data_IF_899428329678
#
_entry.id   IF_899428329678
#
_cell.length_a   1.000
_cell.length_b   1.000
_cell.length_c   1.000
_cell.angle_alpha   90.00
_cell.angle_beta   90.00
_cell.angle_gamma   90.00
#
_symmetry.space_group_name_H-M   'P 1'
#
loop_
_entity.id
_entity.type
_entity.pdbx_description
1 polymer ?
#
# COMPACT_ATOMS: atom_id res chain seq x y z
N UNK A 1 12.20 -26.83 -1.42
CA UNK A 1 11.99 -25.03 -1.18
C UNK A 1 10.79 -25.07 -0.17
N UNK A 2 10.59 -24.80 1.14
CA UNK A 2 9.89 -24.12 2.23
C UNK A 2 8.57 -23.65 1.63
N UNK A 3 8.48 -22.71 1.10
CA UNK A 3 7.34 -21.57 0.12
C UNK A 3 7.62 -22.40 -1.05
N UNK A 4 6.19 -21.83 -1.71
CA UNK A 4 5.92 -22.02 -2.83
C UNK A 4 5.18 -20.74 -3.64
N UNK A 5 4.04 -19.93 -2.68
CA UNK A 5 3.60 -18.97 -2.81
C UNK A 5 4.00 -17.74 -2.03
N UNK A 6 4.25 -16.65 -2.57
CA UNK A 6 4.60 -15.08 -2.24
C UNK A 6 3.07 -14.36 -2.40
N UNK A 7 3.26 -13.45 -0.90
CA UNK A 7 1.91 -12.94 -0.88
C UNK A 7 2.37 -11.39 -0.91
N UNK A 8 2.22 -10.58 -1.46
CA UNK A 8 3.35 -8.79 -1.43
C UNK A 8 1.99 -8.30 -0.91
N UNK A 9 2.32 -7.11 -0.20
CA UNK A 9 1.97 -6.14 -0.12
C UNK A 9 2.08 -5.02 -1.42
N UNK A 10 1.56 -3.58 -1.37
CA UNK A 10 1.80 -2.86 -2.86
C UNK A 10 2.63 -1.57 -2.76
N UNK A 11 1.64 -0.91 -1.78
CA UNK A 11 2.33 0.56 -1.14
C UNK A 11 3.07 0.46 -0.33
N UNK A 12 4.35 1.38 -0.09
CA UNK A 12 5.57 1.11 0.56
C UNK A 12 6.51 0.02 0.47
N UNK A 13 5.81 -1.22 -0.18
CA UNK A 13 6.33 -2.42 -0.26
C UNK A 13 7.54 -2.52 -1.55
N UNK A 14 7.01 -2.44 -2.74
CA UNK A 14 7.29 -2.66 -3.98
C UNK A 14 6.92 -1.29 -4.50
N UNK A 15 5.94 -0.46 -4.42
CA UNK A 15 5.72 0.62 -5.23
C UNK A 15 5.63 2.19 -4.00
N UNK A 16 6.59 3.26 -4.33
CA UNK A 16 6.95 4.17 -3.66
C UNK A 16 5.38 5.02 -3.42
N UNK A 17 4.63 4.60 -2.49
CA UNK A 17 3.64 5.61 -2.35
C UNK A 17 3.73 7.26 -1.89
N UNK A 18 4.52 7.33 -1.19
CA UNK A 18 5.26 8.64 -0.53
C UNK A 18 5.59 9.67 -1.79
N UNK A 19 7.01 9.13 -2.85
CA UNK A 19 7.34 9.55 -4.15
C UNK A 19 5.91 10.04 -4.94
N UNK A 20 5.04 8.87 -4.98
CA UNK A 20 4.30 9.09 -5.96
C UNK A 20 3.42 9.99 -5.99
N UNK A 21 2.76 9.96 -4.31
CA UNK A 21 1.81 10.84 -3.83
C UNK A 21 2.19 12.32 -3.87
N UNK A 22 3.55 12.52 -3.57
CA UNK A 22 4.27 13.68 -3.59
C UNK A 22 4.12 14.72 -4.95
N UNK A 23 4.77 13.51 -5.98
CA UNK A 23 4.27 13.91 -7.13
C UNK A 23 2.96 14.55 -7.92
N UNK A 24 2.34 13.27 -7.52
CA UNK A 24 0.63 13.81 -7.79
C UNK A 24 0.26 14.84 -7.59
N UNK A 25 0.46 15.33 -5.95
CA UNK A 25 -0.09 16.02 -4.85
C UNK A 25 0.50 17.57 -5.34
N UNK A 26 1.81 17.77 -6.06
CA UNK A 26 2.36 18.70 -6.65
C UNK A 26 1.75 19.21 -8.37
N UNK A 27 1.41 18.18 -8.57
CA UNK A 27 0.94 18.55 -10.15
C UNK A 27 -0.75 19.16 -9.87
N UNK A 28 -1.10 18.04 -9.09
CA UNK A 28 -2.63 18.60 -8.45
C UNK A 28 -2.48 20.37 -8.20
N UNK A 29 -1.54 20.77 -6.95
CA UNK A 29 -1.19 22.04 -6.54
C UNK A 29 -1.16 22.75 -7.97
N UNK A 30 -0.42 22.57 -8.57
CA UNK A 30 0.05 23.61 -9.69
C UNK A 30 -1.40 23.80 -10.58
N UNK A 31 -2.07 22.86 -10.99
CA UNK A 31 -2.91 22.58 -12.16
C UNK A 31 -4.85 23.14 -11.72
N UNK A 32 -4.55 23.11 -10.73
CA UNK A 32 -5.82 23.60 -9.58
C UNK A 32 -5.52 25.18 -8.62
N UNK A 33 -4.25 25.33 -9.06
CA UNK A 33 -3.67 26.91 -8.54
C UNK A 33 -3.76 26.98 -6.89
N UNK A 34 -3.73 25.93 -5.92
CA UNK A 34 -3.95 26.13 -4.63
C UNK A 34 -3.08 27.36 -4.09
N UNK A 35 -2.20 27.97 -4.55
CA UNK A 35 -1.29 28.48 -4.09
C UNK A 35 -1.98 30.16 -3.80
N UNK A 36 -2.85 30.77 -4.97
CA UNK A 36 -3.60 31.28 -5.23
C UNK A 36 -4.65 31.71 -4.57
N UNK A 37 -4.72 29.98 -4.15
CA UNK A 37 -6.08 29.33 -2.64
C UNK A 37 -5.74 30.08 -1.75
N UNK A 38 -4.57 30.17 -1.35
CA UNK A 38 -4.40 30.39 0.26
C UNK A 38 -3.25 29.12 1.20
N UNK A 39 -2.85 28.32 0.12
CA UNK A 39 -1.65 27.14 0.08
C UNK A 39 -0.68 28.02 -0.25
N UNK A 40 0.20 28.74 0.54
CA UNK A 40 1.05 29.16 -0.01
C UNK A 40 3.00 28.25 0.19
N UNK A 41 2.62 27.30 0.82
CA UNK A 41 3.91 26.27 1.01
C UNK A 41 3.55 24.96 0.97
N UNK A 42 3.79 24.24 -0.66
CA UNK A 42 3.52 23.12 -0.43
C UNK A 42 3.95 21.90 -0.01
N UNK A 43 5.39 21.97 0.71
CA UNK A 43 5.91 20.76 1.45
C UNK A 43 5.25 21.03 3.35
N UNK A 44 4.46 22.09 3.33
CA UNK A 44 3.48 21.62 4.51
C UNK A 44 1.66 21.39 4.18
N UNK A 45 1.29 21.92 2.47
CA UNK A 45 0.20 21.19 2.59
C UNK A 45 0.34 19.27 2.30
N UNK A 46 1.66 19.58 1.83
CA UNK A 46 1.98 17.43 1.17
C UNK A 46 2.31 16.75 2.55
N UNK A 47 2.93 17.79 3.93
CA UNK A 47 3.40 17.18 5.41
C UNK A 47 1.90 16.52 5.63
N UNK A 48 0.59 17.70 5.88
CA UNK A 48 -0.56 17.76 6.57
C UNK A 48 -1.16 16.78 5.49
N UNK A 49 -1.02 16.58 4.71
CA UNK A 49 -1.87 15.94 3.93
C UNK A 49 -1.44 14.18 4.43
N UNK A 50 -0.24 14.06 4.67
CA UNK A 50 -0.04 12.44 4.88
C UNK A 50 -0.53 12.45 6.32
N UNK A 51 -0.22 13.58 7.03
CA UNK A 51 -1.44 13.30 8.96
C UNK A 51 -1.83 12.54 8.16
N UNK A 52 -3.06 13.46 7.65
CA UNK A 52 -4.43 12.82 7.63
C UNK A 52 -4.41 11.47 6.80
N UNK A 53 -4.00 11.39 5.54
CA UNK A 53 -4.18 9.93 5.13
C UNK A 53 -4.06 9.24 5.76
N UNK A 54 -3.28 8.62 6.59
CA UNK A 54 -2.83 8.06 7.75
C UNK A 54 -3.64 7.63 8.47
N UNK A 55 -4.44 8.90 9.33
CA UNK A 55 -4.88 8.48 10.23
C UNK A 55 -6.68 8.22 9.75
N UNK A 56 -7.27 8.79 8.42
CA UNK A 56 -8.08 8.15 7.99
C UNK A 56 -8.09 6.90 7.51
N UNK A 57 -6.83 6.78 6.79
CA UNK A 57 -6.52 4.74 6.50
C UNK A 57 -6.41 4.26 7.82
N UNK A 58 -6.46 4.46 9.06
CA UNK A 58 -6.80 4.00 10.47
C UNK A 58 -8.08 3.71 10.83
N UNK A 59 -8.69 4.70 10.44
CA UNK A 59 -10.04 4.96 10.61
C UNK A 59 -10.99 4.02 9.90
N UNK A 60 -10.54 4.20 9.09
CA UNK A 60 -11.20 2.98 7.64
C UNK A 60 -10.83 1.34 7.93
N UNK A 61 -9.99 1.43 8.39
CA UNK A 61 -9.53 -0.14 9.19
C UNK A 61 -10.17 -0.62 10.09
N UNK A 62 -11.06 0.45 10.73
CA UNK A 62 -11.47 -0.16 11.71
C UNK A 62 -12.84 0.12 11.83
N UNK A 63 -13.25 0.56 10.87
CA UNK A 63 -14.47 0.35 10.55
C UNK A 63 -15.33 1.65 11.02
N UNK A 64 -14.46 2.83 10.99
CA UNK A 64 -15.63 4.17 11.51
C UNK A 64 -15.67 5.06 10.32
N UNK A 65 -15.06 4.99 9.24
CA UNK A 65 -15.49 5.65 8.27
C UNK A 65 -15.31 4.65 7.29
N UNK A 66 -16.63 5.19 6.32
CA UNK A 66 -16.61 4.60 4.98
C UNK A 66 -15.62 4.88 3.64
N UNK A 67 -15.57 3.95 2.75
CA UNK A 67 -14.39 4.36 2.00
C UNK A 67 -14.63 6.25 0.72
N UNK A 68 -16.13 5.68 0.70
CA UNK A 68 -16.40 7.17 0.09
C UNK A 68 -15.90 8.52 1.15
N UNK A 69 -16.08 8.03 2.45
CA UNK A 69 -15.83 9.25 2.99
C UNK A 69 -13.66 9.51 2.93
N UNK A 70 -13.48 8.35 3.06
CA UNK A 70 -11.66 7.90 3.12
C UNK A 70 -11.06 9.11 1.42
N UNK A 71 -12.19 8.76 0.69
CA UNK A 71 -11.73 9.14 -0.88
C UNK A 71 -11.34 10.52 -0.93
N UNK A 72 -12.16 11.60 0.15
CA UNK A 72 -12.07 13.03 -0.25
C UNK A 72 -11.59 13.97 0.98
N UNK A 73 -12.12 13.38 2.30
CA UNK A 73 -12.40 13.39 3.64
C UNK A 73 -10.73 13.75 3.96
N UNK A 74 -9.28 13.14 3.42
CA UNK A 74 -8.04 13.34 3.27
C UNK A 74 -8.00 15.03 2.88
N UNK A 75 -8.44 15.14 1.61
CA UNK A 75 -8.02 16.86 0.93
C UNK A 75 -9.08 17.70 1.93
N UNK A 76 -10.14 17.09 2.19
CA UNK A 76 -10.65 18.35 3.16
C UNK A 76 -10.11 18.63 4.45
N UNK A 77 -9.35 17.43 5.22
CA UNK A 77 -9.13 18.08 6.50
C UNK A 77 -7.50 18.75 6.24
N UNK A 78 -7.03 18.54 5.34
CA UNK A 78 -5.73 19.22 4.40
C UNK A 78 -6.38 20.74 4.43
N UNK A 79 -7.21 21.36 3.58
CA UNK A 79 -7.57 22.46 3.46
C UNK A 79 -8.12 23.30 4.51
N UNK A 80 -8.37 22.22 5.57
CA UNK A 80 -9.03 23.29 7.07
C UNK A 80 -7.94 23.64 7.69
N UNK A 81 -6.73 23.14 7.28
CA UNK A 81 -5.04 23.39 7.86
C UNK A 81 -4.85 24.51 7.63
N UNK A 82 -5.02 25.06 6.13
CA UNK A 82 -4.79 26.02 5.84
C UNK A 82 -6.16 27.39 5.63
N UNK A 83 -6.73 27.06 6.68
CA UNK A 83 -8.18 27.65 7.13
C UNK A 83 -9.04 27.71 5.60
N UNK A 84 -9.35 27.05 4.77
CA UNK A 84 -9.94 26.89 3.39
C UNK A 84 -11.12 25.94 3.97
N UNK A 85 -12.17 26.56 3.82
CA UNK A 85 -13.63 25.56 4.17
C UNK A 85 -14.42 25.63 2.78
N UNK A 86 -14.00 25.11 1.76
CA UNK A 86 -14.31 24.42 0.36
C UNK A 86 -14.79 23.06 0.07
N UNK A 87 -15.48 22.68 0.65
CA UNK A 87 -15.69 21.38 0.51
C UNK A 87 -16.27 20.68 -0.74
N UNK A 88 -16.64 21.66 -2.07
CA UNK A 88 -16.46 21.27 -3.25
C UNK A 88 -14.91 21.08 -4.04
N UNK A 89 -13.83 21.77 -3.40
CA UNK A 89 -12.80 21.74 -3.98
C UNK A 89 -12.34 20.43 -3.56
N UNK A 90 -12.54 20.06 -2.22
CA UNK A 90 -11.64 19.02 -1.69
C UNK A 90 -12.21 17.82 -2.13
N UNK A 91 -13.34 17.51 -3.00
CA UNK A 91 -13.98 16.64 -3.31
C UNK A 91 -13.89 16.34 -4.85
N UNK A 92 -13.62 17.54 -5.00
CA UNK A 92 -12.83 17.49 -6.61
C UNK A 92 -11.12 17.16 -6.84
N UNK A 93 -10.44 17.75 -5.80
CA UNK A 93 -8.88 17.51 -5.34
C UNK A 93 -8.86 15.56 -5.15
N UNK A 94 -9.97 15.29 -4.33
CA UNK A 94 -9.72 13.97 -4.32
C UNK A 94 -10.24 12.99 -5.62
N UNK A 95 -11.20 13.51 -6.38
CA UNK A 95 -11.17 12.57 -7.65
C UNK A 95 -10.11 12.61 -8.58
N UNK A 96 -9.12 14.27 -9.02
CA UNK A 96 -8.36 14.57 -9.79
C UNK A 96 -7.34 13.07 -8.99
N UNK A 97 -7.05 13.26 -7.50
CA UNK A 97 -5.87 12.52 -7.18
C UNK A 97 -6.06 10.69 -7.39
N UNK A 98 -7.04 10.47 -7.32
CA UNK A 98 -7.14 9.10 -7.53
C UNK A 98 -7.03 8.75 -8.85
N UNK A 99 -7.59 9.36 -10.05
CA UNK A 99 -7.27 9.51 -11.23
C UNK A 99 -5.61 9.61 -11.51
N UNK A 100 -4.78 10.33 -11.11
CA UNK A 100 -3.72 10.76 -11.66
C UNK A 100 -2.83 9.73 -10.63
N UNK A 101 -2.86 9.97 -9.46
CA UNK A 101 -1.70 8.33 -8.49
C UNK A 101 -1.69 7.32 -9.16
N UNK A 102 -2.91 6.58 -9.58
CA UNK A 102 -2.14 5.24 -10.12
C UNK A 102 -1.60 5.38 -11.37
N UNK A 103 -1.21 6.43 -11.88
CA UNK A 103 -0.66 6.57 -13.59
C UNK A 103 0.69 6.73 -13.28
N UNK A 104 1.72 6.97 -11.69
CA UNK A 104 2.64 7.07 -11.35
C UNK A 104 3.44 5.69 -11.32
N UNK A 105 4.95 5.67 -11.21
CA UNK A 105 5.53 4.45 -12.09
C UNK A 105 6.84 4.25 -10.70
N UNK A 106 6.96 5.08 -9.93
CA UNK A 106 7.77 5.19 -8.78
C UNK A 106 8.17 3.96 -8.00
N UNK A 107 8.90 3.10 -8.34
CA UNK A 107 9.17 2.33 -7.44
C UNK A 107 10.29 1.54 -6.12
N UNK A 108 9.61 1.16 -4.71
CA UNK A 108 11.45 1.05 -4.53
C UNK A 108 12.57 0.65 -5.19
N UNK A 109 13.75 0.95 -4.95
CA UNK A 109 14.92 0.13 -5.31
C UNK A 109 14.74 -1.34 -5.33
N UNK A 110 15.65 -2.24 -6.54
CA UNK A 110 15.73 -3.32 -6.67
C UNK A 110 14.40 -4.12 -6.78
N UNK A 111 13.10 -3.57 -7.00
CA UNK A 111 11.32 -4.00 -6.93
C UNK A 111 11.41 -5.00 -8.10
N UNK A 112 12.24 -4.44 -9.56
CA UNK A 112 11.98 -5.29 -10.83
C UNK A 112 12.83 -6.72 -10.77
N UNK A 113 14.16 -6.26 -10.09
CA UNK A 113 14.97 -7.37 -10.30
C UNK A 113 14.63 -8.45 -9.22
N UNK A 114 14.35 -8.14 -8.19
CA UNK A 114 13.57 -9.60 -7.23
C UNK A 114 12.45 -9.86 -7.89
N UNK A 115 11.29 -9.21 -8.33
CA UNK A 115 10.29 -10.06 -9.15
C UNK A 115 10.96 -11.05 -10.45
N UNK A 116 11.39 -10.53 -11.02
CA UNK A 116 12.08 -11.21 -12.17
C UNK A 116 12.76 -12.54 -11.65
N UNK A 117 14.02 -12.11 -10.54
CA UNK A 117 14.37 -13.06 -9.73
C UNK A 117 13.79 -14.26 -9.52
N UNK A 118 12.79 -13.87 -8.38
CA UNK A 118 11.63 -14.87 -8.17
C UNK A 118 10.39 -15.60 -9.00
N UNK A 119 10.58 -15.16 -10.15
CA UNK A 119 9.74 -15.62 -10.87
C UNK A 119 10.21 -17.16 -11.98
N UNK A 120 11.80 -16.51 -11.90
CA UNK A 120 13.14 -17.26 -12.23
C UNK A 120 12.58 -18.59 -11.64
N UNK A 121 12.99 -18.41 -10.38
CA UNK A 121 12.90 -19.68 -9.76
C UNK A 121 11.51 -19.85 -9.15
N UNK A 122 10.53 -19.78 -9.94
CA UNK A 122 9.37 -20.77 -10.24
C UNK A 122 8.31 -20.46 -9.12
N UNK A 123 8.60 -19.83 -8.33
CA UNK A 123 7.88 -19.15 -7.41
C UNK A 123 6.19 -18.60 -7.53
N UNK A 124 5.41 -18.64 -7.08
CA UNK A 124 4.07 -17.79 -7.45
C UNK A 124 3.48 -16.67 -6.68
N UNK A 125 3.83 -15.85 -7.60
CA UNK A 125 3.23 -14.43 -7.17
C UNK A 125 2.27 -14.07 -6.84
N UNK A 126 1.68 -13.24 -6.11
CA UNK A 126 0.25 -12.78 -5.57
C UNK A 126 0.43 -11.42 -4.77
N UNK A 127 -0.81 -10.87 -4.93
CA UNK A 127 -0.64 -9.68 -4.43
C UNK A 127 -1.86 -9.26 -3.30
N UNK A 128 -1.59 -9.20 -2.02
CA UNK A 128 -2.86 -8.89 -1.08
C UNK A 128 -2.26 -7.31 -1.11
N UNK A 129 -3.99 -6.35 -0.82
CA UNK A 129 -3.82 -4.92 -0.78
C UNK A 129 -5.07 -4.56 -0.05
N UNK A 130 -4.52 -3.67 0.59
CA UNK A 130 -5.90 -2.72 1.19
C UNK A 130 -6.59 -1.52 0.67
N UNK A 131 -5.71 -1.19 -0.82
CA UNK A 131 -5.68 -0.41 -1.94
C UNK A 131 -7.13 -0.63 -2.53
N UNK A 132 -7.97 0.56 -3.05
CA UNK A 132 -9.01 0.31 -4.00
C UNK A 132 -8.90 -0.74 -5.17
N UNK A 133 -9.54 -1.62 -5.39
CA UNK A 133 -9.54 -2.30 -6.99
C UNK A 133 -9.22 -1.61 -8.05
N UNK A 134 -9.33 -0.64 -8.41
CA UNK A 134 -9.80 -0.07 -10.24
C UNK A 134 -8.35 0.63 -9.91
N UNK A 135 -7.97 1.05 -8.60
CA UNK A 135 -6.65 1.98 -8.05
C UNK A 135 -5.81 1.12 -8.43
N UNK A 136 -5.63 -0.03 -7.84
CA UNK A 136 -4.39 -0.85 -7.44
C UNK A 136 -4.12 -1.97 -8.79
N UNK A 137 -5.41 -2.08 -9.70
CA UNK A 137 -4.94 -2.71 -10.96
C UNK A 137 -3.91 -1.49 -12.29
N UNK A 138 -4.34 -0.01 -12.01
CA UNK A 138 -4.26 0.77 -12.63
C UNK A 138 -2.38 0.93 -12.29
N UNK A 139 -2.01 0.90 -11.27
CA UNK A 139 -1.00 0.93 -10.69
C UNK A 139 -0.25 -0.22 -11.40
N UNK A 140 -0.43 -1.44 -10.97
CA UNK A 140 0.11 -2.38 -11.66
C UNK A 140 0.61 -1.92 -12.80
N UNK A 141 -1.17 -1.89 -13.81
CA UNK A 141 -0.37 -1.85 -14.95
C UNK A 141 0.56 -0.66 -15.45
N UNK A 142 0.81 0.43 -15.26
CA UNK A 142 1.13 1.32 -15.40
C UNK A 142 2.66 1.69 -15.00
N UNK A 143 2.85 1.05 -13.86
CA UNK A 143 4.41 0.66 -13.48
C UNK A 143 4.91 -0.97 -13.97
N UNK A 144 4.20 -1.48 -15.00
CA UNK A 144 4.45 -2.94 -15.43
C UNK A 144 4.63 -3.87 -14.53
N UNK A 145 3.92 -3.61 -13.19
CA UNK A 145 4.23 -5.15 -12.32
C UNK A 145 2.99 -5.72 -12.80
N UNK A 146 2.06 -5.46 -13.60
CA UNK A 146 0.26 -7.04 -13.58
C UNK A 146 1.02 -7.80 -14.16
N UNK A 147 2.43 -8.02 -14.94
CA UNK A 147 3.50 -9.17 -15.75
C UNK A 147 3.23 -10.25 -14.51
N UNK A 148 3.71 -9.94 -13.34
CA UNK A 148 4.09 -10.96 -12.30
C UNK A 148 3.53 -11.19 -11.21
N UNK A 149 2.57 -10.93 -10.78
CA UNK A 149 1.55 -11.48 -9.82
C UNK A 149 0.43 -11.97 -10.53
N UNK A 150 0.06 -13.33 -10.05
CA UNK A 150 -0.77 -14.38 -10.79
C UNK A 150 -2.22 -14.56 -10.34
N UNK A 151 -2.64 -13.56 -9.14
CA UNK A 151 -3.39 -12.79 -8.18
C UNK A 151 -3.43 -11.37 -7.46
N UNK A 152 -4.21 -10.92 -7.38
CA UNK A 152 -4.29 -9.64 -7.32
C UNK A 152 -5.66 -9.20 -6.48
N UNK A 153 -5.39 -10.08 -4.72
CA UNK A 153 -6.66 -9.90 -3.84
C UNK A 153 -6.65 -8.15 -3.35
N UNK A 154 -7.79 -7.46 -3.74
CA UNK A 154 -8.17 -6.43 -2.81
C UNK A 154 -8.86 -6.92 -1.59
N UNK A 155 -9.20 -5.20 -1.00
CA UNK A 155 -10.48 -5.00 0.12
C UNK A 155 -11.54 -5.06 -0.02
N UNK A 156 -12.08 -4.80 -1.85
CA UNK A 156 -13.00 -5.15 -2.14
C UNK A 156 -13.28 -6.12 -2.81
N UNK A 157 -12.41 -6.85 -3.54
CA UNK A 157 -12.86 -8.43 -3.80
C UNK A 157 -12.97 -9.09 -3.12
N UNK A 158 -12.49 -8.93 -1.97
CA UNK A 158 -12.86 -9.72 -0.07
C UNK A 158 -13.89 -9.48 0.22
N UNK A 159 -14.02 -8.55 0.38
CA UNK A 159 -15.02 -7.45 1.89
C UNK A 159 -14.02 -7.71 2.53
N UNK A 160 -13.10 -7.58 2.78
CA UNK A 160 -12.59 -7.55 3.91
C UNK A 160 -10.73 -7.02 3.56
N UNK A 161 -10.47 -5.98 5.05
CA UNK A 161 -9.11 -5.61 5.31
C UNK A 161 -8.04 -6.50 6.14
N UNK A 162 -6.93 -6.60 5.35
CA UNK A 162 -5.63 -6.77 6.51
C UNK A 162 -5.86 -5.88 7.48
N UNK A 163 -5.37 -6.01 8.93
CA UNK A 163 -4.95 -7.47 9.47
C UNK A 163 -6.15 -8.83 9.39
N UNK A 164 -7.32 -8.68 9.34
CA UNK A 164 -8.49 -8.96 9.17
C UNK A 164 -7.91 -10.89 8.22
N UNK A 165 -8.40 -11.88 8.99
CA UNK A 165 -7.56 -13.41 8.52
C UNK A 165 -8.75 -13.79 7.62
N UNK A 166 -10.17 -12.81 7.07
CA UNK A 166 -10.66 -13.44 5.97
C UNK A 166 -10.25 -12.57 4.68
N UNK A 167 -9.46 -11.50 4.53
CA UNK A 167 -8.87 -11.28 3.01
C UNK A 167 -7.54 -12.49 2.79
N UNK A 168 -7.16 -12.57 3.91
CA UNK A 168 -6.21 -14.12 3.51
C UNK A 168 -6.75 -15.42 3.17
N UNK A 169 -7.79 -16.06 3.99
CA UNK A 169 -8.45 -16.99 3.29
C UNK A 169 -8.97 -17.01 1.69
N UNK A 170 -9.61 -15.63 2.04
CA UNK A 170 -9.72 -15.48 0.55
C UNK A 170 -8.83 -15.67 -0.52
N UNK A 171 -7.77 -15.09 -0.78
CA UNK A 171 -6.40 -15.37 -1.21
C UNK A 171 -6.20 -16.74 -1.27
N UNK A 172 -6.00 -17.45 -0.09
CA UNK A 172 -5.71 -19.22 -0.35
C UNK A 172 -6.75 -19.70 -0.73
N UNK A 173 -8.40 -19.12 -1.28
CA UNK A 173 -8.89 -19.71 -2.21
C UNK A 173 -8.92 -19.68 -3.30
N UNK A 174 -8.59 -18.37 -3.93
CA UNK A 174 -8.29 -17.95 -4.99
C UNK A 174 -7.07 -18.25 -5.81
N UNK A 175 -5.91 -18.94 -5.22
CA UNK A 175 -4.90 -19.32 -5.56
C UNK A 175 -4.61 -20.74 -5.27
N UNK A 176 -5.83 -20.83 -4.50
CA UNK A 176 -5.14 -22.57 -3.94
C UNK A 176 -4.05 -22.75 -3.48
N UNK A 177 -3.28 -21.57 -2.97
CA UNK A 177 -2.01 -21.60 -2.05
C UNK A 177 -2.33 -22.42 -0.57
N UNK A 178 -1.71 -23.30 -0.29
CA UNK A 178 -1.35 -23.53 1.14
C UNK A 178 -0.77 -22.79 2.47
N UNK A 179 -1.24 -22.88 3.72
CA UNK A 179 -0.26 -21.81 4.57
C UNK A 179 1.15 -22.46 4.78
N UNK A 180 1.04 -23.46 5.03
CA UNK A 180 1.96 -23.88 5.01
C UNK A 180 3.42 -23.88 4.14
N UNK A 181 3.06 -23.52 2.95
CA UNK A 181 3.69 -22.82 1.77
C UNK A 181 3.97 -21.58 1.16
N UNK A 182 3.25 -20.93 2.21
CA UNK A 182 2.90 -19.72 1.79
C UNK A 182 3.68 -18.06 2.67
N UNK A 183 3.89 -17.44 2.67
CA UNK A 183 4.44 -16.22 2.95
C UNK A 183 3.97 -15.14 2.63
N UNK A 184 3.73 -14.01 3.69
CA UNK A 184 3.59 -12.56 3.68
C UNK A 184 4.89 -11.51 3.57
N UNK A 185 4.53 -10.81 2.19
CA UNK A 185 5.67 -9.76 2.26
C UNK A 185 5.21 -8.53 2.18
N UNK A 186 5.77 -7.99 3.23
CA UNK A 186 4.44 -6.09 3.42
C UNK A 186 5.85 -5.66 4.34
N UNK A 187 5.32 -4.04 4.18
CA UNK A 187 6.26 -2.94 5.14
C UNK A 187 5.17 -2.85 6.30
N UNK A 188 3.89 -3.18 6.78
CA UNK A 188 3.23 -2.27 7.77
C UNK A 188 3.28 -3.54 8.69
N UNK A 189 3.59 -3.19 10.02
CA UNK A 189 3.30 -4.28 11.26
C UNK A 189 2.29 -4.54 11.49
N UNK A 190 1.32 -3.79 11.34
CA UNK A 190 0.07 -4.24 11.90
C UNK A 190 -1.27 -4.40 10.79
N UNK A 191 -0.44 -4.94 10.10
CA UNK A 191 -1.00 -4.50 8.60
C UNK A 191 -1.06 -5.99 8.10
N UNK A 192 0.13 -5.86 7.96
CA UNK A 192 0.90 -6.96 6.65
C UNK A 192 0.79 -8.52 7.57
N UNK A 193 2.00 -7.75 8.67
CA UNK A 193 2.67 -9.06 9.41
C UNK A 193 1.45 -9.58 10.49
N UNK A 194 1.11 -8.76 10.99
CA UNK A 194 -0.03 -9.38 12.07
C UNK A 194 -0.91 -10.00 11.84
N UNK A 195 -1.63 -9.53 10.39
CA UNK A 195 -2.33 -10.04 9.02
C UNK A 195 -1.86 -11.76 8.83
N UNK A 196 -0.42 -11.47 8.35
CA UNK A 196 -0.32 -13.29 8.26
C UNK A 196 0.13 -13.75 9.52
N UNK A 197 0.43 -13.45 10.90
CA UNK A 197 0.13 -13.94 12.00
C UNK A 197 -1.02 -14.66 12.22
N UNK A 198 -2.17 -13.57 12.06
CA UNK A 198 -3.66 -14.01 12.27
C UNK A 198 -3.98 -14.98 11.15
N UNK A 199 -3.56 -15.10 10.18
CA UNK A 199 -3.95 -16.06 9.20
C UNK A 199 -2.67 -17.24 8.91
N UNK A 200 -1.99 -17.37 10.07
CA UNK A 200 -1.06 -18.62 10.44
C UNK A 200 0.21 -18.78 9.52
N UNK A 201 0.51 -18.05 8.82
CA UNK A 201 1.39 -18.40 7.50
C UNK A 201 2.65 -17.00 8.12
N UNK A 202 3.87 -17.59 8.49
CA UNK A 202 5.27 -16.87 7.82
C UNK A 202 4.97 -15.55 7.06
N UNK A 203 6.13 -14.57 8.00
CA UNK A 203 6.17 -13.38 7.09
C UNK A 203 7.49 -12.65 7.08
N UNK A 204 7.17 -12.09 6.12
CA UNK A 204 9.07 -11.28 5.80
C UNK A 204 8.12 -9.54 6.41
N UNK A 205 9.14 -8.65 7.27
CA UNK A 205 9.04 -7.94 7.04
C UNK A 205 9.70 -7.07 6.22
N UNK A 206 9.73 -5.70 5.13
CA UNK A 206 10.15 -5.19 4.66
C UNK A 206 10.13 -3.52 5.30
N UNK A 207 11.35 -3.16 5.90
CA UNK A 207 11.87 -2.40 6.59
C UNK A 207 12.78 -1.16 6.11
N UNK A 208 12.10 -0.36 5.01
CA UNK A 208 12.68 0.41 4.45
C UNK A 208 13.31 1.73 4.70
N UNK A 209 12.37 2.08 6.27
CA UNK A 209 12.56 3.30 6.55
C UNK A 209 13.74 2.86 7.79
N UNK A 210 13.48 2.54 8.49
CA UNK A 210 14.18 2.13 10.01
C UNK A 210 15.09 1.23 10.19
N UNK A 211 16.14 0.81 10.68
CA UNK A 211 16.77 -0.36 11.15
C UNK A 211 16.47 -0.71 13.09
N UNK A 212 15.16 -0.42 13.06
CA UNK A 212 15.15 -0.70 14.20
C UNK A 212 14.48 -2.02 14.39
N UNK A 213 15.01 -2.94 15.53
CA UNK A 213 14.18 -3.84 15.78
C UNK A 213 12.65 -3.53 16.01
N UNK A 214 11.99 -4.66 15.32
CA UNK A 214 10.22 -3.88 15.38
C UNK A 214 9.47 -5.60 16.03
N UNK A 215 8.70 -5.88 16.81
CA UNK A 215 7.84 -7.23 17.68
C UNK A 215 6.72 -6.84 16.96
N UNK A 216 6.04 -8.34 16.77
CA UNK A 216 4.96 -8.23 16.46
C UNK A 216 4.22 -9.56 17.67
N UNK A 217 3.10 -8.68 18.81
CA UNK A 217 2.71 -9.88 19.86
C UNK A 217 3.84 -10.30 20.61
N UNK A 218 4.82 -9.18 20.97
CA UNK A 218 6.03 -10.01 21.76
C UNK A 218 6.74 -10.84 21.06
N UNK A 219 6.73 -11.00 19.65
CA UNK A 219 7.67 -12.10 18.49
C UNK A 219 8.10 -11.25 17.86
N UNK A 220 9.61 -11.24 17.15
CA UNK A 220 10.31 -10.23 15.63
C UNK A 220 9.49 -11.42 14.82
N UNK A 221 8.92 -10.64 13.81
CA UNK A 221 8.95 -11.02 12.27
C UNK A 221 9.63 -12.53 12.30
N UNK A 222 9.10 -13.48 11.30
CA UNK A 222 10.22 -14.48 10.86
C UNK A 222 10.85 -13.85 10.52
N UNK A 223 10.79 -12.87 9.46
CA UNK A 223 12.39 -12.40 8.60
C UNK A 223 11.93 -10.92 8.79
N UNK A 224 13.06 -10.13 8.52
CA UNK A 224 12.98 -9.04 8.25
C UNK A 224 14.07 -8.48 7.72
N UNK A 225 14.11 -7.83 6.74
CA UNK A 225 15.07 -7.31 5.72
C UNK A 225 14.70 -5.81 5.62
N UNK A 226 15.63 -4.98 5.43
CA UNK A 226 16.18 -3.46 4.78
C UNK A 226 15.83 -3.25 3.44
N UNK A 227 15.97 -3.98 2.57
CA UNK A 227 15.54 -3.78 1.19
C UNK A 227 15.68 -4.96 0.59
N UNK A 228 14.66 -5.24 -0.65
CA UNK A 228 14.19 -6.27 -1.30
C UNK A 228 15.14 -6.85 -1.70
N UNK A 229 16.43 -6.13 -2.12
CA UNK A 229 17.68 -7.41 -2.73
C UNK A 229 17.94 -8.71 -1.53
N UNK A 230 17.85 -8.14 -0.47
CA UNK A 230 17.90 -9.01 0.54
C UNK A 230 16.86 -10.27 0.84
N UNK A 231 15.57 -10.27 0.18
CA UNK A 231 14.80 -11.31 -0.15
C UNK A 231 15.92 -12.34 -1.15
N UNK A 232 16.52 -11.85 -1.62
CA UNK A 232 17.58 -13.48 -2.48
C UNK A 232 18.18 -14.19 -1.32
N UNK A 233 18.40 -13.76 0.06
CA UNK A 233 19.03 -14.50 0.86
C UNK A 233 17.87 -15.46 0.90
N UNK A 234 16.95 -15.02 1.05
CA UNK A 234 15.36 -15.85 2.09
C UNK A 234 14.93 -17.12 0.60
N UNK A 235 14.89 -16.66 -0.48
CA UNK A 235 14.06 -17.40 -1.58
C UNK A 235 15.25 -17.80 -2.40
#
# INVERSE_FOLDING_TARGET
MKYRHLFFDLDHTLWDFEANSRQTLEELYHSMQLESKGINNFDLFYKNYLVHNDKLWDRYRNGFIKVDELRWKRMWLTLLDFKIANEPLAREMGVVFLDLLPTRKILFPYTIEILDYLTGKNYQLHLITNGFEKTQHSKLKHSGLARYFNEVITSEASNSLKPHKEIFDYAFQKTGALQNESIMIGDTIEVDILGAVNAGIDQVHVNHLTKEPVMVNEKPPTYTVYSLKELEEIF
#
